data_IF_011618434887
#
_entry.id   IF_011618434887
#
_cell.length_a   1.000
_cell.length_b   1.000
_cell.length_c   1.000
_cell.angle_alpha   90.00
_cell.angle_beta   90.00
_cell.angle_gamma   90.00
#
_symmetry.space_group_name_H-M   'P 1'
#
loop_
_entity.id
_entity.type
_entity.pdbx_description
1 polymer ?
#
# COMPACT_ATOMS: atom_id res chain seq x y z
N UNK A 1 -3.30 -8.47 5.73
CA UNK A 1 -2.06 -7.62 5.94
C UNK A 1 -3.37 -6.65 7.17
N UNK A 2 -3.08 -5.60 8.28
CA UNK A 2 -3.62 -4.74 8.91
C UNK A 2 -3.64 -3.80 8.13
N UNK A 3 -4.78 -2.77 8.27
CA UNK A 3 -4.72 -0.92 7.73
C UNK A 3 -3.45 -0.64 7.57
N UNK A 4 -2.71 -0.58 9.32
CA UNK A 4 -1.46 0.29 9.22
C UNK A 4 -0.56 -0.56 8.49
N UNK A 5 -0.21 -1.82 8.26
CA UNK A 5 0.60 -2.25 7.64
C UNK A 5 0.26 -1.81 5.71
N UNK A 6 -0.70 -1.75 5.82
CA UNK A 6 -0.47 -1.27 4.45
C UNK A 6 -0.73 0.21 3.96
N UNK A 7 -0.90 1.49 4.92
CA UNK A 7 -0.52 2.25 4.63
C UNK A 7 1.35 2.55 5.19
N UNK A 8 1.78 1.63 5.98
CA UNK A 8 3.22 1.44 6.09
C UNK A 8 3.74 1.07 4.74
N UNK A 9 3.52 0.33 4.18
CA UNK A 9 3.63 -0.04 2.73
C UNK A 9 3.94 0.35 1.38
N UNK A 10 2.42 1.98 1.48
CA UNK A 10 2.00 2.37 1.12
C UNK A 10 3.35 3.67 1.12
N UNK A 11 3.61 4.05 2.32
CA UNK A 11 4.54 5.26 2.34
C UNK A 11 6.15 4.78 2.01
N UNK A 12 6.44 3.47 2.30
CA UNK A 12 7.99 3.06 2.00
C UNK A 12 8.10 2.96 0.50
N UNK A 13 7.10 2.18 -0.40
CA UNK A 13 7.02 2.61 -1.79
C UNK A 13 6.80 3.60 -2.36
N UNK A 14 5.89 4.26 -1.94
CA UNK A 14 5.27 5.92 -2.64
C UNK A 14 5.86 7.06 -2.15
N UNK A 15 6.20 7.18 -1.08
CA UNK A 15 6.35 8.16 0.34
C UNK A 15 4.65 8.68 0.85
N UNK A 16 4.71 8.86 1.69
CA UNK A 16 4.33 9.63 2.60
C UNK A 16 2.73 10.50 2.08
N UNK A 17 3.57 11.52 0.73
CA UNK A 17 2.36 12.07 0.52
C UNK A 17 1.95 11.50 -1.01
N UNK A 18 3.20 11.31 -1.85
CA UNK A 18 2.33 10.39 -3.44
C UNK A 18 1.76 9.38 -2.70
N UNK A 19 2.06 8.50 -1.66
CA UNK A 19 0.98 7.24 -1.22
C UNK A 19 -0.11 7.40 -0.91
N UNK A 20 -0.40 8.86 -0.29
CA UNK A 20 -1.58 9.32 0.63
C UNK A 20 -2.53 9.50 -0.54
N UNK A 21 -2.07 10.25 -1.55
CA UNK A 21 -2.70 10.55 -2.36
C UNK A 21 -3.09 9.74 -3.62
N UNK A 22 -2.47 8.65 -3.63
CA UNK A 22 -2.67 6.96 -4.33
C UNK A 22 -3.53 6.57 -4.01
N UNK A 23 -3.94 6.40 -2.49
CA UNK A 23 -5.32 5.55 -1.84
C UNK A 23 -6.09 6.21 -2.08
N UNK A 24 -6.50 7.70 -2.06
CA UNK A 24 -7.94 8.40 -2.07
C UNK A 24 -7.81 8.46 -3.31
N UNK A 25 -6.98 8.81 -4.42
CA UNK A 25 -7.85 8.93 -5.83
C UNK A 25 -7.44 7.69 -7.13
N UNK A 26 -6.14 6.52 -6.65
CA UNK A 26 -6.40 5.59 -7.78
C UNK A 26 -7.28 4.36 -7.46
N UNK A 27 -8.22 4.81 -8.44
CA UNK A 27 -9.63 3.60 -8.75
C UNK A 27 -9.21 2.44 -9.12
N UNK A 28 -9.50 1.34 -8.44
CA UNK A 28 -8.63 0.02 -8.94
C UNK A 28 -10.10 -0.97 -8.95
N UNK A 29 -9.61 -1.68 -10.64
CA UNK A 29 -10.54 -2.49 -11.56
C UNK A 29 -11.45 -3.50 -10.83
N UNK A 30 -11.01 -4.10 -9.79
CA UNK A 30 -12.08 -5.30 -9.56
C UNK A 30 -13.49 -4.47 -9.11
N UNK A 31 -13.15 -3.43 -8.41
CA UNK A 31 -14.27 -2.84 -7.24
C UNK A 31 -14.44 -1.59 -7.55
N UNK A 32 -14.11 -0.73 -8.92
CA UNK A 32 -14.28 0.50 -9.54
C UNK A 32 -14.11 1.59 -8.27
N UNK A 33 -13.54 1.74 -7.51
CA UNK A 33 -13.57 2.32 -6.17
C UNK A 33 -11.52 2.65 -5.76
N UNK A 34 -11.59 3.64 -5.02
CA UNK A 34 -10.24 3.77 -4.15
C UNK A 34 -10.00 2.72 -3.27
N UNK A 35 -8.35 2.84 -3.19
CA UNK A 35 -8.07 1.14 -2.20
C UNK A 35 -8.59 2.14 -0.85
N UNK A 36 -8.58 3.58 -0.88
CA UNK A 36 -9.60 3.93 0.93
C UNK A 36 -11.03 3.76 0.92
N UNK A 37 -11.77 3.46 -0.17
CA UNK A 37 -12.93 3.04 -0.12
C UNK A 37 -13.09 1.84 0.04
N UNK A 38 -12.50 1.39 -0.51
CA UNK A 38 -12.49 -0.46 -0.85
C UNK A 38 -11.82 -0.55 1.00
N UNK A 39 -11.21 -0.21 1.69
CA UNK A 39 -10.47 -0.49 2.58
C UNK A 39 -11.78 -0.28 3.78
N UNK A 40 -12.84 0.85 3.44
CA UNK A 40 -13.85 0.90 4.46
C UNK A 40 -14.97 0.29 3.76
N UNK A 41 -15.19 -0.59 2.80
CA UNK A 41 -15.82 -1.33 2.19
C UNK A 41 -15.60 -2.54 2.96
N UNK A 42 -14.45 -2.63 3.82
CA UNK A 42 -14.39 -4.03 4.45
C UNK A 42 -13.34 -4.73 3.28
N UNK A 43 -12.45 -4.77 2.15
CA UNK A 43 -12.13 -5.13 1.73
C UNK A 43 -10.72 -5.66 2.19
N UNK A 44 -10.19 -6.77 2.03
CA UNK A 44 -8.55 -7.40 2.56
C UNK A 44 -8.04 -6.33 2.28
N UNK A 45 -7.18 -5.78 3.47
CA UNK A 45 -5.64 -4.90 3.01
C UNK A 45 -4.85 -5.30 2.06
N UNK A 46 -4.39 -6.69 1.97
CA UNK A 46 -3.95 -7.16 1.42
C UNK A 46 -4.77 -8.05 -0.10
N UNK A 47 -5.67 -7.66 -0.35
CA UNK A 47 -5.96 -7.44 -1.70
C UNK A 47 -6.07 -6.31 -2.28
N UNK A 48 -5.97 -5.46 -1.75
CA UNK A 48 -5.87 -3.86 -2.19
C UNK A 48 -4.40 -3.66 -2.07
N UNK A 49 -3.72 -4.06 -1.56
CA UNK A 49 -2.10 -3.61 -1.88
C UNK A 49 -2.00 -4.38 -3.10
N UNK A 50 -2.22 -5.72 -3.06
CA UNK A 50 -1.96 -6.66 -4.34
C UNK A 50 -2.43 -5.87 -5.39
N UNK A 51 -3.48 -5.64 -5.30
CA UNK A 51 -3.79 -4.43 -7.19
C UNK A 51 -3.47 -3.62 -7.16
N UNK A 52 -3.09 -2.52 -6.14
CA UNK A 52 -2.23 -1.58 -6.13
C UNK A 52 -1.49 -1.46 -6.95
N UNK A 53 -0.75 -2.57 -6.39
CA UNK A 53 0.69 -3.00 -7.13
C UNK A 53 0.98 -3.47 -8.21
N UNK A 54 -0.18 -4.15 -9.12
CA UNK A 54 -0.81 -4.95 -10.15
C UNK A 54 -0.27 -3.32 -11.31
N UNK A 55 -1.45 -2.29 -10.74
CA UNK A 55 -1.86 -1.10 -11.45
C UNK A 55 -0.98 -0.06 -11.49
N UNK A 56 0.01 -0.22 -10.10
CA UNK A 56 0.76 0.91 -10.46
C UNK A 56 2.32 -0.31 -10.85
N UNK A 57 2.63 -1.10 -11.41
CA UNK A 57 3.37 -2.24 -11.52
C UNK A 57 4.58 -2.23 -10.81
N UNK A 58 4.51 -2.12 -9.55
CA UNK A 58 5.43 -2.04 -8.59
C UNK A 58 6.15 -3.59 -8.47
N UNK A 59 7.77 -3.30 -8.88
CA UNK A 59 8.43 -4.20 -8.54
C UNK A 59 7.51 -5.48 -7.60
N UNK A 60 8.70 -6.91 -7.43
CA UNK A 60 8.13 -7.99 -6.76
C UNK A 60 8.66 -7.74 -5.00
N UNK A 61 10.11 -7.20 -5.69
CA UNK A 61 11.08 -6.83 -4.09
C UNK A 61 10.02 -5.65 -3.45
N UNK A 62 9.28 -4.72 -3.92
CA UNK A 62 8.72 -3.51 -3.03
C UNK A 62 7.45 -4.55 -2.91
N UNK A 63 6.98 -5.38 -3.42
CA UNK A 63 5.39 -5.29 -3.12
C UNK A 63 5.41 -6.21 -1.68
N UNK A 64 6.99 -6.74 -1.44
CA UNK A 64 7.10 -7.15 0.23
C UNK A 64 7.43 -6.57 0.97
N UNK A 65 7.98 -5.47 1.15
CA UNK A 65 8.40 -4.44 2.12
C UNK A 65 7.96 -4.38 3.30
N UNK A 66 6.05 -4.85 3.31
CA UNK A 66 5.38 -4.99 4.90
C UNK A 66 5.98 -5.93 5.88
N UNK A 67 6.74 -7.08 5.03
CA UNK A 67 6.74 -8.08 5.48
C UNK A 67 8.58 -8.59 6.26
N UNK A 68 9.46 -7.60 5.93
CA UNK A 68 10.40 -6.64 6.24
C UNK A 68 10.53 -6.06 8.11
N UNK A 69 11.60 -6.69 8.68
CA UNK A 69 11.48 -6.29 10.19
C UNK A 69 11.34 -5.02 10.17
N UNK A 70 10.41 -4.42 11.31
CA UNK A 70 10.34 -3.09 11.96
C UNK A 70 11.88 -3.02 12.46
N UNK A 71 12.86 -3.61 12.76
CA UNK A 71 13.57 -2.92 13.35
C UNK A 71 14.90 -2.07 12.20
N UNK A 72 14.69 -3.21 10.76
CA UNK A 72 15.32 -2.63 9.82
C UNK A 72 15.42 -1.07 9.08
N UNK A 73 13.99 -0.59 9.45
CA UNK A 73 13.29 0.55 9.22
C UNK A 73 13.93 1.65 9.50
N UNK A 74 14.54 1.45 11.19
CA UNK A 74 14.69 3.13 11.50
C UNK A 74 16.12 3.60 11.33
N UNK A 75 16.99 3.03 10.56
CA UNK A 75 18.25 3.23 9.61
C UNK A 75 18.33 3.80 9.21
N UNK A 76 17.44 4.44 8.05
CA UNK A 76 17.28 5.12 6.74
C UNK A 76 17.04 6.94 6.97
N UNK A 77 16.64 6.59 8.39
CA UNK A 77 15.85 8.00 8.73
C UNK A 77 16.83 8.65 9.22
N UNK A 78 18.56 8.52 9.03
CA UNK A 78 18.94 9.24 9.97
C UNK A 78 20.30 9.38 9.62
#
# INVERSE_FOLDING_TARGET
MKNSEFTLALEEVFGPVFGNSLAQDLVLSPWGVSASAALAQGVDPREVWDRLCDEMQVSETQRWVYRMDPKQRRRVKR
#
